data_IF_393197135123
#
_entry.id   IF_393197135123
#
_cell.length_a   1.000
_cell.length_b   1.000
_cell.length_c   1.000
_cell.angle_alpha   90.00
_cell.angle_beta   90.00
_cell.angle_gamma   90.00
#
_symmetry.space_group_name_H-M   'P 1'
#
loop_
_entity.id
_entity.type
_entity.pdbx_description
1 polymer ?
#
# COMPACT_ATOMS: atom_id res chain seq x y z
N UNK A 1 -6.38 -12.20 1.84
CA UNK A 1 -5.10 -10.88 1.83
C UNK A 1 -3.88 -11.04 2.01
N UNK A 2 -3.23 -11.38 0.42
CA UNK A 2 -1.75 -11.41 0.19
C UNK A 2 -1.00 -9.91 0.78
N UNK A 3 0.15 -10.46 1.02
CA UNK A 3 1.03 -8.82 1.50
C UNK A 3 1.37 -8.51 0.03
N UNK A 4 2.02 -7.17 -0.23
CA UNK A 4 1.91 -6.57 -1.52
C UNK A 4 3.36 -7.29 -2.73
N UNK A 5 4.06 -8.01 -1.52
CA UNK A 5 5.03 -8.38 -2.56
C UNK A 5 4.98 -10.31 -2.85
N UNK A 6 3.89 -10.51 -2.14
CA UNK A 6 3.03 -12.13 -2.59
C UNK A 6 1.88 -11.57 -4.01
N UNK A 7 1.19 -10.37 -3.58
CA UNK A 7 0.25 -10.12 -4.40
C UNK A 7 0.82 -9.79 -5.96
N UNK A 8 2.32 -8.81 -6.28
CA UNK A 8 3.10 -8.95 -7.44
C UNK A 8 3.70 -10.22 -8.11
N UNK A 9 4.21 -11.30 -7.24
CA UNK A 9 4.53 -12.21 -7.63
C UNK A 9 3.73 -13.28 -8.31
N UNK A 10 2.53 -12.82 -7.67
CA UNK A 10 1.40 -14.14 -7.95
C UNK A 10 1.11 -13.67 -9.59
N UNK A 11 0.69 -11.99 -9.59
CA UNK A 11 0.44 -11.78 -10.59
C UNK A 11 1.15 -11.80 -11.81
N UNK A 12 2.52 -11.21 -11.67
CA UNK A 12 3.74 -12.20 -12.59
C UNK A 12 3.80 -13.57 -12.78
N UNK A 13 2.97 -14.88 -12.30
CA UNK A 13 3.07 -16.19 -12.30
C UNK A 13 2.39 -15.93 -13.69
N UNK A 14 1.13 -15.55 -13.06
CA UNK A 14 0.01 -15.97 -14.09
C UNK A 14 0.11 -14.98 -15.54
N UNK A 15 0.72 -14.09 -15.36
CA UNK A 15 1.23 -13.17 -16.47
C UNK A 15 2.22 -14.16 -17.28
N UNK A 16 2.91 -15.16 -16.93
CA UNK A 16 3.96 -16.15 -17.58
C UNK A 16 3.28 -17.31 -17.84
N UNK A 17 2.35 -18.05 -17.26
CA UNK A 17 1.55 -18.88 -17.81
C UNK A 17 0.35 -18.20 -19.15
N UNK A 18 -0.10 -17.01 -18.91
CA UNK A 18 -0.99 -16.57 -19.85
C UNK A 18 0.00 -16.60 -21.29
N UNK A 19 1.13 -16.13 -21.37
CA UNK A 19 2.20 -16.30 -22.12
C UNK A 19 2.56 -17.67 -23.13
N UNK A 20 2.83 -18.63 -21.82
CA UNK A 20 3.61 -20.03 -22.39
C UNK A 20 1.71 -20.77 -22.30
N UNK A 21 1.35 -20.59 -22.66
CA UNK A 21 -0.26 -21.33 -22.78
C UNK A 21 -1.48 -20.65 -23.51
N UNK A 22 -1.48 -19.72 -23.87
CA UNK A 22 -2.29 -18.81 -24.44
C UNK A 22 -3.87 -18.69 -23.83
N UNK A 23 -3.48 -18.66 -22.20
CA UNK A 23 -4.61 -18.98 -21.62
C UNK A 23 -5.59 -18.01 -21.41
N UNK A 24 -6.83 -17.87 -21.18
CA UNK A 24 -7.81 -16.94 -20.88
C UNK A 24 -7.87 -16.62 -19.62
N UNK A 25 -7.48 -15.64 -18.35
CA UNK A 25 -7.64 -15.28 -17.51
C UNK A 25 -8.56 -14.31 -16.69
N UNK A 26 -9.51 -14.24 -15.52
CA UNK A 26 -9.80 -13.59 -15.07
C UNK A 26 -9.40 -13.50 -13.98
N UNK A 27 -9.54 -12.35 -13.12
CA UNK A 27 -8.43 -12.51 -11.95
C UNK A 27 -9.99 -10.97 -11.45
N UNK A 28 -9.99 -11.01 -10.39
CA UNK A 28 -10.98 -10.87 -9.34
C UNK A 28 -10.14 -9.76 -8.30
N UNK A 29 -10.05 -8.90 -8.24
CA UNK A 29 -9.00 -7.60 -7.13
C UNK A 29 -9.58 -6.32 -7.06
N UNK A 30 -9.35 -5.77 -5.66
CA UNK A 30 -10.20 -4.60 -5.33
C UNK A 30 -8.71 -3.82 -5.32
N UNK A 31 -7.62 -4.27 -5.31
CA UNK A 31 -6.48 -3.12 -5.73
C UNK A 31 -5.84 -3.26 -7.44
N UNK A 32 -6.12 -2.05 -8.10
CA UNK A 32 -5.90 -2.37 -8.99
C UNK A 32 -4.78 -2.33 -9.61
N UNK A 33 -3.87 -1.35 -8.66
CA UNK A 33 -2.32 -1.17 -8.96
C UNK A 33 -1.35 -2.26 -8.71
N UNK A 34 -2.27 -3.43 -8.10
CA UNK A 34 -1.12 -4.92 -8.24
C UNK A 34 -1.42 -5.38 -9.54
N UNK A 35 -2.54 -5.08 -9.87
CA UNK A 35 -3.32 -5.94 -11.16
C UNK A 35 -2.64 -5.31 -12.43
N UNK A 36 -2.15 -3.85 -12.40
CA UNK A 36 -1.76 -3.22 -13.61
C UNK A 36 -0.16 -3.22 -13.27
N UNK A 37 0.75 -3.62 -12.30
CA UNK A 37 1.83 -4.22 -12.53
C UNK A 37 2.30 -4.85 -13.85
N UNK A 38 1.70 -6.07 -14.57
CA UNK A 38 1.53 -6.56 -15.77
C UNK A 38 -0.02 -5.57 -17.06
N UNK A 39 0.44 -6.43 -18.08
CA UNK A 39 0.04 -6.02 -19.05
C UNK A 39 -2.03 -6.31 -19.01
N UNK A 40 -2.46 -5.40 -18.66
CA UNK A 40 -3.92 -5.99 -18.55
C UNK A 40 -4.86 -5.88 -19.81
N UNK A 41 -5.51 -6.67 -20.35
CA UNK A 41 -6.17 -6.43 -21.83
C UNK A 41 -7.63 -5.02 -21.89
N UNK A 42 -8.27 -5.65 -20.50
CA UNK A 42 -9.55 -5.40 -19.77
C UNK A 42 -9.82 -5.22 -18.59
N UNK A 43 -10.69 -4.08 -18.43
CA UNK A 43 -10.98 -4.08 -16.55
C UNK A 43 -12.56 -4.21 -16.46
N UNK A 44 -13.25 -4.44 -16.26
CA UNK A 44 -14.68 -4.85 -15.98
C UNK A 44 -14.58 -4.19 -14.67
N UNK A 45 -15.45 -2.70 -14.58
CA UNK A 45 -16.04 -2.17 -13.30
C UNK A 45 -17.36 -2.46 -12.97
N UNK A 46 -17.64 -2.85 -11.26
CA UNK A 46 -18.47 -3.68 -11.00
C UNK A 46 -19.04 -2.62 -9.62
N UNK A 47 -20.07 -2.08 -9.66
CA UNK A 47 -21.12 -1.70 -8.80
C UNK A 47 -22.07 -2.01 -8.24
N UNK A 48 -22.49 -2.26 -7.49
CA UNK A 48 -23.92 -2.28 -6.91
C UNK A 48 -24.41 -3.39 -7.81
N UNK A 49 -24.17 -4.46 -7.81
CA UNK A 49 -24.36 -5.57 -8.95
C UNK A 49 -24.43 -4.98 -10.55
N UNK A 50 -24.42 -4.23 -10.67
CA UNK A 50 -24.19 -3.49 -12.40
C UNK A 50 -22.62 -3.47 -13.01
N UNK A 51 -22.58 -3.74 -13.85
CA UNK A 51 -21.27 -3.08 -15.04
C UNK A 51 -21.64 -1.60 -15.00
N UNK A 52 -20.68 -1.08 -14.64
CA UNK A 52 -20.30 0.32 -15.18
C UNK A 52 -18.90 1.17 -15.99
N UNK A 53 -18.28 -0.24 -16.17
CA UNK A 53 -17.69 0.35 -17.24
C UNK A 53 -16.71 -0.95 -17.77
N UNK A 54 -16.26 -1.20 -19.07
CA UNK A 54 -15.79 -2.64 -19.51
C UNK A 54 -15.33 -1.97 -20.72
N UNK A 55 -13.56 -1.62 -20.37
CA UNK A 55 -12.56 -0.88 -20.99
C UNK A 55 -11.20 -1.15 -21.02
N UNK A 56 -10.31 -0.81 -21.87
CA UNK A 56 -8.94 -0.76 -21.45
C UNK A 56 -8.36 -0.33 -19.96
N UNK A 57 -7.17 -0.05 -19.38
CA UNK A 57 -6.64 0.08 -18.60
C UNK A 57 -6.69 1.89 -18.60
N UNK A 58 -5.91 2.38 -19.62
CA UNK A 58 -5.53 3.67 -20.30
C UNK A 58 -6.95 4.40 -20.28
N UNK A 59 -8.21 3.64 -20.77
CA UNK A 59 -9.60 4.24 -20.47
C UNK A 59 -10.09 4.87 -19.62
N UNK A 60 -10.04 3.70 -18.54
CA UNK A 60 -10.54 3.54 -17.33
C UNK A 60 -9.83 4.81 -16.12
N UNK A 61 -8.34 4.63 -16.25
CA UNK A 61 -7.72 5.68 -15.67
C UNK A 61 -7.93 6.96 -15.91
N UNK A 62 -8.29 7.58 -17.24
CA UNK A 62 -8.44 8.93 -17.55
C UNK A 62 -9.94 9.24 -17.44
N UNK A 63 -11.15 8.10 -16.92
CA UNK A 63 -12.27 8.67 -16.45
C UNK A 63 -12.06 9.04 -14.66
N UNK A 64 -12.98 9.46 -14.03
CA UNK A 64 -13.47 9.59 -12.68
C UNK A 64 -13.97 8.32 -12.01
N UNK A 65 -13.89 7.19 -12.62
CA UNK A 65 -15.27 6.46 -12.19
C UNK A 65 -14.46 5.61 -11.16
N UNK A 66 -13.69 5.75 -11.04
CA UNK A 66 -12.61 4.76 -9.71
C UNK A 66 -13.09 5.52 -8.51
N UNK A 67 -12.82 6.69 -8.65
CA UNK A 67 -12.54 8.04 -7.06
C UNK A 67 -13.94 7.66 -7.16
N UNK A 68 -15.56 8.35 -7.76
CA UNK A 68 -16.50 8.39 -8.20
C UNK A 68 -17.32 7.12 -7.24
N UNK A 69 -16.66 5.92 -7.48
CA UNK A 69 -17.05 4.32 -7.05
C UNK A 69 -16.27 4.14 -5.34
N UNK A 70 -15.42 4.94 -4.98
CA UNK A 70 -14.64 4.86 -3.95
C UNK A 70 -13.34 3.96 -3.81
N UNK A 71 -13.29 3.65 -5.32
CA UNK A 71 -11.95 2.59 -5.49
C UNK A 71 -10.95 3.36 -5.91
N UNK A 72 -9.76 2.86 -5.09
CA UNK A 72 -8.82 3.63 -5.11
C UNK A 72 -7.83 3.49 -6.38
N UNK A 73 -7.57 4.72 -6.95
CA UNK A 73 -6.44 4.71 -8.26
C UNK A 73 -4.97 4.32 -8.04
N UNK A 74 -3.87 4.49 -8.66
CA UNK A 74 -3.29 4.42 -8.54
C UNK A 74 -2.63 5.48 -8.12
N UNK A 75 -1.50 5.19 -7.50
CA UNK A 75 -1.04 6.56 -6.32
C UNK A 75 0.04 7.32 -7.39
N UNK A 76 0.20 7.24 -8.66
CA UNK A 76 1.01 8.23 -9.52
C UNK A 76 -0.30 8.85 -10.45
N UNK A 77 -1.77 8.07 -10.20
CA UNK A 77 -2.32 8.71 -11.29
C UNK A 77 -3.02 9.49 -10.10
N UNK A 78 -3.38 9.65 -8.85
CA UNK A 78 -3.83 10.47 -7.67
C UNK A 78 -2.90 11.41 -7.76
N UNK A 79 -1.58 10.94 -7.54
CA UNK A 79 -0.52 12.65 -7.49
C UNK A 79 -0.41 13.40 -8.83
N UNK A 80 -0.65 13.10 -10.25
CA UNK A 80 -0.98 13.58 -11.53
C UNK A 80 -2.11 14.01 -11.03
N UNK A 81 -3.50 14.25 -10.70
CA UNK A 81 -4.63 14.63 -10.58
C UNK A 81 -4.24 16.06 -9.52
N UNK A 82 -3.75 15.37 -8.75
CA UNK A 82 -3.52 16.46 -7.47
C UNK A 82 -2.83 17.75 -7.38
N UNK A 83 -2.07 16.96 -8.63
CA UNK A 83 -0.76 18.51 -9.52
C UNK A 83 -1.46 18.98 -10.89
N UNK A 84 -3.23 18.73 -10.54
CA UNK A 84 -3.80 19.21 -11.79
C UNK A 84 -3.86 19.20 -13.35
N UNK A 85 -3.39 17.92 -13.27
CA UNK A 85 -2.48 17.25 -15.18
C UNK A 85 -3.95 16.40 -15.13
N UNK A 86 -4.10 16.75 -16.40
CA UNK A 86 -5.72 16.30 -17.31
C UNK A 86 -4.92 14.68 -17.79
N UNK A 87 -5.59 14.06 -17.43
CA UNK A 87 -5.35 12.74 -17.49
C UNK A 87 -6.07 12.29 -18.68
N UNK A 88 -5.12 12.08 -19.86
CA UNK A 88 -6.33 11.43 -20.92
C UNK A 88 -5.29 10.01 -21.47
N UNK A 89 -6.01 9.19 -22.24
CA UNK A 89 -5.25 7.87 -22.75
C UNK A 89 -4.42 8.08 -23.83
N UNK A 90 -4.11 9.36 -24.31
CA UNK A 90 -2.86 8.97 -24.92
C UNK A 90 -1.67 9.41 -23.96
N UNK A 91 -1.62 9.86 -23.05
CA UNK A 91 -0.83 10.07 -21.74
C UNK A 91 -0.28 8.63 -21.73
N UNK A 92 -1.30 7.27 -21.81
CA UNK A 92 -0.97 6.37 -21.08
C UNK A 92 -0.66 5.50 -20.04
N UNK A 93 -2.06 5.88 -18.77
CA UNK A 93 -1.72 6.11 -17.10
C UNK A 93 -2.00 4.63 -17.36
N UNK A 94 -2.14 3.61 -17.81
CA UNK A 94 -2.48 2.14 -17.49
C UNK A 94 -0.86 1.49 -16.77
N UNK A 95 0.23 1.76 -16.70
CA UNK A 95 1.23 1.73 -16.12
C UNK A 95 2.10 2.60 -15.99
N UNK A 96 3.26 3.16 -14.49
CA UNK A 96 3.73 3.92 -14.37
C UNK A 96 5.17 4.05 -15.27
N UNK A 97 5.68 3.35 -15.63
CA UNK A 97 6.63 3.20 -16.81
C UNK A 97 6.22 3.91 -18.13
N UNK A 98 4.95 3.68 -18.51
CA UNK A 98 4.63 4.36 -19.78
C UNK A 98 3.79 5.83 -20.38
N UNK A 99 3.87 5.95 -18.74
CA UNK A 99 3.02 7.92 -18.91
C UNK A 99 3.66 8.52 -19.75
N UNK A 100 3.09 9.42 -20.12
CA UNK A 100 4.07 10.53 -21.20
C UNK A 100 3.29 11.76 -20.51
N UNK A 101 4.01 12.40 -19.83
CA UNK A 101 4.22 13.40 -19.46
C UNK A 101 5.04 14.38 -20.26
N UNK A 102 4.49 15.73 -20.51
CA UNK A 102 4.78 16.57 -21.44
C UNK A 102 6.14 17.52 -20.68
N UNK A 103 6.47 19.14 -20.66
CA UNK A 103 7.09 19.47 -19.75
C UNK A 103 6.39 20.12 -19.28
N UNK A 104 5.25 20.54 -19.68
CA UNK A 104 3.79 21.30 -18.66
C UNK A 104 3.19 20.77 -17.81
N UNK A 105 3.55 19.85 -17.88
CA UNK A 105 2.69 18.21 -16.66
C UNK A 105 3.66 17.70 -15.73
N UNK A 106 5.00 17.99 -16.17
CA UNK A 106 6.22 17.72 -15.46
C UNK A 106 6.58 18.74 -14.70
N UNK A 107 6.43 20.07 -14.77
CA UNK A 107 6.31 21.20 -13.77
C UNK A 107 5.32 21.25 -13.01
N UNK A 108 4.05 21.24 -13.10
CA UNK A 108 3.01 21.12 -12.93
C UNK A 108 3.25 19.86 -11.42
N UNK A 109 3.86 19.21 -11.47
CA UNK A 109 3.68 18.30 -11.08
C UNK A 109 4.69 18.51 -9.95
N UNK A 110 6.00 18.90 -10.53
CA UNK A 110 6.97 19.29 -9.89
C UNK A 110 6.78 20.14 -8.82
N UNK A 111 6.03 21.56 -9.38
CA UNK A 111 5.38 22.26 -8.59
C UNK A 111 4.67 22.42 -7.67
N UNK A 112 3.36 20.98 -7.85
CA UNK A 112 2.71 20.67 -6.73
C UNK A 112 3.55 19.55 -5.39
N UNK A 113 4.20 19.06 -5.78
CA UNK A 113 5.50 18.50 -5.13
C UNK A 113 6.39 19.31 -4.06
N UNK A 114 6.93 20.48 -4.62
CA UNK A 114 7.93 21.21 -3.90
C UNK A 114 6.58 22.35 -2.67
N UNK A 115 5.80 22.69 -3.43
CA UNK A 115 4.25 22.91 -2.47
C UNK A 115 3.80 22.60 -1.32
N UNK A 116 4.18 21.15 -1.10
CA UNK A 116 3.45 20.31 -0.19
C UNK A 116 4.33 20.89 1.52
N UNK A 117 3.73 20.92 2.51
CA UNK A 117 4.42 21.07 3.70
C UNK A 117 4.90 20.30 3.92
N UNK A 118 6.58 20.81 4.45
CA UNK A 118 7.72 19.75 4.71
C UNK A 118 6.99 19.57 6.34
N UNK A 119 6.48 18.24 6.71
CA UNK A 119 6.06 18.01 8.05
C UNK A 119 7.93 18.07 9.02
N UNK A 120 7.65 19.93 10.11
CA UNK A 120 8.41 20.25 10.96
C UNK A 120 8.11 18.97 12.03
N UNK A 121 9.26 18.39 12.57
CA UNK A 121 9.64 17.34 13.75
C UNK A 121 8.83 18.36 14.85
N UNK A 122 7.69 17.21 15.26
CA UNK A 122 6.92 17.66 16.63
C UNK A 122 7.72 18.34 17.81
N UNK A 123 9.26 18.32 17.73
CA UNK A 123 9.71 18.71 19.22
C UNK A 123 9.93 17.03 20.24
N UNK A 124 10.56 17.71 21.23
CA UNK A 124 10.22 16.72 22.33
C UNK A 124 8.46 15.96 22.78
N UNK A 125 8.31 14.91 22.91
CA UNK A 125 6.84 14.47 23.27
C UNK A 125 7.65 13.40 24.20
N UNK A 126 5.96 13.66 25.14
CA UNK A 126 5.84 12.85 26.40
C UNK A 126 6.07 11.64 25.68
N UNK A 127 7.28 10.28 26.30
CA UNK A 127 6.63 9.35 25.88
C UNK A 127 5.36 8.29 26.53
N UNK A 128 4.63 7.76 25.42
CA UNK A 128 3.01 7.07 25.66
C UNK A 128 3.47 5.94 26.40
N UNK A 129 4.48 5.10 25.19
CA UNK A 129 4.88 3.54 24.98
C UNK A 129 6.29 3.60 24.98
N UNK A 130 7.13 2.60 25.62
CA UNK A 130 7.80 2.44 25.28
C UNK A 130 8.45 0.78 25.40
N UNK A 131 9.29 0.21 24.54
CA UNK A 131 9.51 -1.22 24.56
C UNK A 131 10.88 -1.48 24.54
N UNK A 132 11.19 -2.04 24.65
CA UNK A 132 12.31 -2.48 25.51
C UNK A 132 13.33 -4.09 25.12
N UNK A 133 14.44 -4.22 23.59
CA UNK A 133 14.54 -5.89 23.89
C UNK A 133 13.55 -6.62 23.78
N UNK A 134 12.65 -6.74 23.42
CA UNK A 134 11.23 -7.32 23.48
C UNK A 134 11.18 -8.54 22.53
N UNK A 135 11.33 -9.87 23.24
CA UNK A 135 11.50 -11.14 22.51
C UNK A 135 10.31 -11.78 22.82
N UNK A 136 9.74 -12.72 22.39
CA UNK A 136 8.61 -13.58 22.40
C UNK A 136 8.59 -15.06 21.34
N UNK A 137 8.02 -15.94 21.63
CA UNK A 137 8.09 -16.95 20.94
C UNK A 137 6.91 -17.78 21.65
N UNK A 138 5.80 -17.95 20.44
CA UNK A 138 4.69 -19.44 20.97
C UNK A 138 5.54 -20.87 21.13
N UNK A 139 6.84 -20.82 20.71
CA UNK A 139 7.06 -22.44 20.94
C UNK A 139 8.92 -22.00 21.26
N UNK A 140 8.97 -23.07 21.94
CA UNK A 140 10.53 -22.95 22.39
C UNK A 140 11.96 -22.38 21.17
N UNK A 141 11.31 -23.50 20.63
CA UNK A 141 12.25 -23.10 19.09
C UNK A 141 12.04 -22.20 17.94
N UNK A 142 11.01 -21.40 18.03
CA UNK A 142 10.68 -20.73 16.93
C UNK A 142 10.69 -18.84 17.42
N UNK A 143 11.54 -18.42 17.83
CA UNK A 143 11.48 -17.02 17.85
C UNK A 143 10.32 -15.99 17.24
N UNK A 144 9.49 -15.82 17.50
CA UNK A 144 8.68 -14.73 16.65
C UNK A 144 8.68 -13.11 16.16
N UNK A 145 9.20 -12.68 17.85
CA UNK A 145 10.03 -11.50 18.02
C UNK A 145 11.37 -11.78 18.66
N UNK A 146 11.80 -10.24 17.97
CA UNK A 146 13.92 -10.82 18.25
C UNK A 146 14.30 -9.58 18.80
N UNK A 147 14.71 -9.40 20.03
CA UNK A 147 14.81 -7.75 20.36
C UNK A 147 14.60 -6.77 19.66
N UNK A 148 13.25 -6.25 19.83
CA UNK A 148 12.60 -5.16 19.33
C UNK A 148 12.27 -4.41 20.48
N UNK A 149 12.86 -3.18 19.75
CA UNK A 149 12.66 -2.01 20.29
C UNK A 149 11.93 -0.63 20.09
N UNK A 150 11.00 -0.34 20.56
CA UNK A 150 10.31 0.83 20.05
C UNK A 150 9.71 1.71 21.12
N UNK A 151 9.95 3.00 20.71
CA UNK A 151 8.87 4.41 21.28
C UNK A 151 8.14 4.52 20.52
N UNK A 152 6.87 5.10 21.65
CA UNK A 152 6.01 5.70 20.59
C UNK A 152 5.14 7.26 21.58
N UNK A 153 5.24 8.18 21.26
CA UNK A 153 4.96 9.17 21.77
C UNK A 153 3.78 9.71 21.57
N UNK A 154 3.24 10.57 23.05
CA UNK A 154 1.88 11.24 22.80
C UNK A 154 1.26 12.07 22.09
N UNK A 155 0.42 11.43 21.34
CA UNK A 155 -0.38 11.81 20.11
C UNK A 155 0.30 11.78 18.85
N UNK A 156 1.07 11.01 18.54
CA UNK A 156 1.77 10.22 17.80
C UNK A 156 1.11 8.85 16.69
N UNK A 157 1.13 8.91 15.95
CA UNK A 157 0.46 7.75 14.75
C UNK A 157 1.44 6.73 14.41
N UNK A 158 1.50 5.62 14.61
CA UNK A 158 2.43 5.25 14.38
C UNK A 158 1.83 3.88 13.20
N UNK A 159 2.60 3.55 12.22
CA UNK A 159 1.83 2.39 11.78
C UNK A 159 3.03 1.24 11.77
N UNK A 160 2.40 0.02 11.91
CA UNK A 160 3.40 -1.09 12.17
C UNK A 160 3.11 -2.32 11.01
N UNK A 161 4.23 -2.15 9.97
CA UNK A 161 4.05 -2.69 8.74
C UNK A 161 5.35 -4.09 8.17
N UNK A 162 4.94 -4.96 7.33
CA UNK A 162 5.74 -5.75 7.33
C UNK A 162 4.85 -7.25 6.69
N UNK A 163 5.19 -8.05 6.07
CA UNK A 163 4.96 -9.52 5.53
C UNK A 163 3.72 -10.10 6.14
N UNK A 164 2.92 -10.90 5.83
CA UNK A 164 2.69 -11.93 6.61
C UNK A 164 3.50 -12.56 7.49
N UNK A 165 3.30 -13.15 8.65
CA UNK A 165 4.34 -13.47 9.72
C UNK A 165 4.97 -13.42 10.25
N UNK A 166 5.04 -11.59 9.86
CA UNK A 166 6.18 -11.27 10.51
C UNK A 166 6.24 -10.60 11.79
N UNK A 167 5.25 -11.25 12.82
CA UNK A 167 4.98 -10.55 14.22
C UNK A 167 4.06 -9.58 14.24
N UNK A 168 3.78 -9.10 13.47
CA UNK A 168 2.49 -8.34 13.49
C UNK A 168 1.74 -7.98 14.57
N UNK A 169 1.05 -9.00 14.46
CA UNK A 169 -0.13 -9.13 16.10
C UNK A 169 0.42 -10.00 17.04
N UNK A 170 1.64 -10.41 16.35
CA UNK A 170 2.09 -10.48 18.45
C UNK A 170 2.85 -9.81 18.53
N UNK A 171 2.70 -8.76 18.29
CA UNK A 171 3.58 -7.50 19.01
C UNK A 171 2.86 -6.80 19.47
N UNK A 172 1.54 -6.55 18.90
CA UNK A 172 -0.04 -5.80 19.38
C UNK A 172 -0.47 -6.94 20.83
N UNK A 173 0.11 -8.20 20.48
CA UNK A 173 -0.90 -8.69 21.72
C UNK A 173 -0.22 -8.36 22.80
N UNK A 174 1.36 -8.49 22.34
CA UNK A 174 2.12 -8.23 23.95
C UNK A 174 2.29 -6.56 24.35
N UNK A 175 1.90 -5.43 23.44
CA UNK A 175 1.81 -4.51 24.16
C UNK A 175 0.45 -3.84 24.60
N UNK A 176 -0.58 -4.79 24.07
CA UNK A 176 -1.88 -4.95 25.10
C UNK A 176 -2.04 -6.02 26.12
N UNK A 177 -0.94 -6.77 26.61
CA UNK A 177 -0.80 -7.25 27.36
C UNK A 177 -1.80 -9.16 27.42
N UNK A 178 -1.88 -9.30 26.60
CA UNK A 178 -3.00 -10.87 26.04
C UNK A 178 -1.70 -11.80 26.30
N UNK A 179 -0.61 -11.36 26.00
CA UNK A 179 0.60 -12.01 26.14
C UNK A 179 1.75 -11.39 26.89
N UNK A 180 2.57 -12.26 27.60
CA UNK A 180 3.73 -11.98 28.28
C UNK A 180 4.98 -12.19 27.45
N UNK A 181 6.03 -11.59 27.68
CA UNK A 181 6.91 -11.11 26.96
C UNK A 181 8.35 -12.49 27.35
N UNK A 182 8.93 -12.98 26.69
CA UNK A 182 9.77 -14.45 27.13
C UNK A 182 11.27 -12.96 27.77
N UNK A 183 11.38 -12.30 27.45
CA UNK A 183 12.12 -11.48 28.02
C UNK A 183 12.30 -9.85 27.09
N UNK A 184 12.79 -8.93 27.83
CA UNK A 184 12.31 -7.41 27.91
C UNK A 184 11.15 -6.71 28.47
N UNK A 185 11.33 -5.63 28.06
CA UNK A 185 9.82 -4.63 29.03
C UNK A 185 9.40 -3.81 27.93
N UNK A 186 7.94 -4.04 28.47
CA UNK A 186 6.70 -2.72 28.22
C UNK A 186 6.72 -2.04 29.00
N UNK A 187 6.79 -0.52 28.79
CA UNK A 187 6.45 0.35 29.78
C UNK A 187 5.24 1.68 29.06
N UNK A 188 4.06 1.81 29.48
CA UNK A 188 2.87 2.39 29.37
C UNK A 188 2.83 3.56 30.66
N UNK A 189 3.24 4.90 29.87
CA UNK A 189 3.06 6.01 30.60
C UNK A 189 4.64 5.90 31.83
N UNK A 190 5.31 5.60 31.80
CA UNK A 190 6.74 5.16 32.52
C UNK A 190 6.47 4.07 34.29
N UNK A 191 5.28 3.27 33.60
CA UNK A 191 5.11 1.71 34.53
C UNK A 191 4.91 0.70 33.34
#
# INVERSE_FOLDING_TARGET
NLDPATGKRTIALIDELQKAKGATILIIEHRLEDVLWRNVDRIVLVNEGKILADMTPDELLSTSLLADNGIREPLYVTAMRYAGIDITKEKKPAHVDSVVLDDIDRKKLQDWFEAQPIQEDAGEREKLLEVRNLSFGYTKDHQTLRNVSLSIDKGEMVSIVGRNGAGKSTFSKLVCGFEDPDSGEISFHGK
#
